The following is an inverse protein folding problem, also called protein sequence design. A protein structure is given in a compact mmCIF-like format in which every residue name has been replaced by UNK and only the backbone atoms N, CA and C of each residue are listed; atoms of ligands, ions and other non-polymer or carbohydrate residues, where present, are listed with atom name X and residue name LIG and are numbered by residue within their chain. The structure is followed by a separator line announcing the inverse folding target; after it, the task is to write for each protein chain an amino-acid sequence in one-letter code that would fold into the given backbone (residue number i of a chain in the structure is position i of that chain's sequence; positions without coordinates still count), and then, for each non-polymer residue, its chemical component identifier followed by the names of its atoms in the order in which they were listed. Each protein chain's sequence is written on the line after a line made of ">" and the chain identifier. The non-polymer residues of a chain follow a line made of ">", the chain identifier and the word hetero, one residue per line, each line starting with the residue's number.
data_IF_109254289800
#
_entry.id   IF_109254289800
#
_cell.length_a   1.000
_cell.length_b   1.000
_cell.length_c   1.000
_cell.angle_alpha   90.00
_cell.angle_beta   90.00
_cell.angle_gamma   90.00
#
_symmetry.space_group_name_H-M   'P 1'
#
loop_
_entity.id
_entity.type
_entity.pdbx_description
1 polymer ?
#
# COMPACT_ATOMS: atom_id res chain seq x y z
N UNK A 1 14.52 -19.30 -6.33
CA UNK A 1 15.20 -20.20 -5.25
C UNK A 1 13.24 -19.59 -4.30
N UNK A 2 13.32 -20.59 -2.75
CA UNK A 2 11.92 -20.17 -2.19
C UNK A 2 12.66 -19.15 -0.57
N UNK A 3 12.40 -18.36 -0.45
CA UNK A 3 12.68 -17.89 1.00
C UNK A 3 12.00 -17.63 2.20
N UNK A 4 12.56 -18.48 3.15
CA UNK A 4 11.22 -18.86 4.28
C UNK A 4 11.33 -17.69 5.47
N UNK A 5 10.21 -17.31 5.89
CA UNK A 5 10.00 -16.42 6.96
C UNK A 5 9.89 -17.53 8.29
N UNK A 6 10.15 -16.93 9.37
CA UNK A 6 9.66 -17.56 10.82
C UNK A 6 8.84 -16.68 11.37
N UNK A 7 7.72 -16.87 11.86
CA UNK A 7 6.82 -15.96 12.24
C UNK A 7 6.68 -16.75 13.57
N UNK A 8 5.85 -16.29 14.54
CA UNK A 8 4.88 -16.77 15.81
C UNK A 8 3.11 -17.28 14.80
N UNK A 9 2.66 -17.63 15.67
CA UNK A 9 1.25 -17.88 15.55
C UNK A 9 0.32 -16.85 15.84
N UNK A 10 0.46 -15.78 15.04
CA UNK A 10 0.02 -14.86 15.41
C UNK A 10 -1.22 -14.45 14.19
N UNK A 11 -3.01 -14.11 14.58
CA UNK A 11 -3.97 -13.97 13.26
C UNK A 11 -3.32 -13.25 12.67
N UNK A 12 -3.38 -13.68 10.87
CA UNK A 12 -3.01 -13.36 9.60
C UNK A 12 -1.44 -12.93 9.52
N UNK A 13 -0.93 -13.62 10.14
CA UNK A 13 0.80 -13.60 9.85
C UNK A 13 1.34 -11.88 9.97
N UNK A 14 2.27 -11.21 9.42
CA UNK A 14 2.98 -10.44 9.23
C UNK A 14 2.70 -9.76 7.93
N UNK A 15 2.48 -10.89 7.06
CA UNK A 15 1.79 -10.24 5.05
C UNK A 15 0.86 -10.22 5.20
N UNK A 16 -0.12 -10.54 5.93
CA UNK A 16 -1.47 -10.23 5.65
C UNK A 16 -1.97 -8.94 6.74
N UNK A 17 -1.47 -8.67 7.82
CA UNK A 17 -1.47 -7.90 8.33
C UNK A 17 -1.14 -6.34 7.82
N UNK A 18 -0.17 -6.57 7.17
CA UNK A 18 0.56 -5.10 6.97
C UNK A 18 0.06 -4.92 5.48
N UNK A 19 -0.12 -6.29 4.59
CA UNK A 19 -0.71 -5.53 3.80
C UNK A 19 -1.86 -5.23 3.47
N UNK A 20 -3.23 -6.01 3.95
CA UNK A 20 -4.42 -5.91 4.12
C UNK A 20 -4.69 -4.52 4.60
N UNK A 21 -3.65 -4.25 5.44
CA UNK A 21 -3.82 -2.85 6.41
C UNK A 21 -3.68 -1.91 5.37
N UNK A 22 -2.65 -1.95 4.77
CA UNK A 22 -2.61 -0.83 3.73
C UNK A 22 -3.51 -0.90 2.34
N UNK A 23 -4.06 -1.73 2.17
CA UNK A 23 -4.90 -1.63 1.02
C UNK A 23 -6.53 -1.79 1.37
N UNK A 24 -6.31 -1.65 2.47
CA UNK A 24 -8.11 -1.39 2.94
C UNK A 24 -7.74 0.66 3.45
N UNK A 25 -6.53 0.33 4.05
CA UNK A 25 -6.58 1.91 4.52
C UNK A 25 -6.80 3.14 3.03
N UNK A 26 -6.07 2.17 2.06
CA UNK A 26 -6.50 3.05 0.42
C UNK A 26 -7.69 2.93 0.21
N UNK A 27 -8.36 2.15 0.57
CA UNK A 27 -10.14 1.91 0.57
C UNK A 27 -11.10 2.94 1.37
N UNK A 28 -11.00 3.17 2.74
CA UNK A 28 -11.49 4.09 2.89
C UNK A 28 -10.71 5.64 2.71
N UNK A 29 -9.29 5.96 2.43
CA UNK A 29 -9.08 7.00 1.34
C UNK A 29 -10.14 6.98 0.28
N UNK A 30 -10.23 5.92 -0.62
CA UNK A 30 -10.88 6.21 -1.78
C UNK A 30 -12.07 7.00 -1.39
N UNK A 31 -12.67 6.47 -0.54
CA UNK A 31 -14.05 7.08 -0.28
C UNK A 31 -13.86 8.53 0.59
N UNK A 32 -13.04 9.31 1.33
CA UNK A 32 -12.98 10.29 1.70
C UNK A 32 -12.65 11.29 0.60
N UNK A 33 -11.97 10.57 -0.74
CA UNK A 33 -11.55 11.19 -1.97
C UNK A 33 -12.37 10.83 -2.83
N UNK A 34 -13.85 10.71 -2.67
CA UNK A 34 -14.89 10.32 -3.95
C UNK A 34 -14.93 11.47 -4.51
N UNK A 35 -15.37 12.58 -4.25
CA UNK A 35 -15.19 14.00 -5.24
C UNK A 35 -13.75 14.06 -5.86
N UNK A 36 -13.12 13.92 -5.75
CA UNK A 36 -11.80 13.81 -6.30
C UNK A 36 -11.19 12.97 -7.08
N UNK A 37 -12.01 11.74 -7.45
CA UNK A 37 -11.72 10.88 -8.64
C UNK A 37 -11.22 9.32 -7.89
N UNK A 38 -11.62 9.53 -6.17
CA UNK A 38 -12.01 8.07 -5.46
C UNK A 38 -10.36 7.33 -5.65
N UNK A 39 -10.92 6.07 -6.32
CA UNK A 39 -10.64 4.78 -6.48
C UNK A 39 -9.16 5.17 -7.30
N UNK A 40 -9.90 5.91 -8.39
CA UNK A 40 -8.47 5.71 -9.72
C UNK A 40 -7.46 6.86 -9.31
N UNK A 41 -7.91 8.07 -8.37
CA UNK A 41 -7.14 8.76 -7.75
C UNK A 41 -5.63 8.01 -6.88
N UNK A 42 -6.32 7.30 -5.93
CA UNK A 42 -6.09 6.62 -4.88
C UNK A 42 -5.14 5.47 -5.59
N UNK A 43 -5.19 4.57 -6.22
CA UNK A 43 -4.62 4.10 -7.32
C UNK A 43 -3.70 4.57 -7.86
N UNK A 44 -3.67 5.77 -8.37
CA UNK A 44 -2.89 6.42 -9.11
C UNK A 44 -1.61 6.82 -8.63
N UNK A 45 -1.93 7.21 -7.18
CA UNK A 45 -0.53 8.25 -5.81
C UNK A 45 -0.26 7.02 -5.92
N UNK A 46 -0.93 5.58 -5.26
CA UNK A 46 0.21 4.70 -4.65
C UNK A 46 0.29 3.78 -5.32
N UNK A 47 0.55 4.15 -7.19
CA UNK A 47 0.91 2.85 -7.68
C UNK A 47 2.71 2.38 -7.91
N UNK A 48 3.31 1.47 -8.73
CA UNK A 48 4.11 0.92 -8.56
C UNK A 48 5.69 2.08 -8.27
N UNK A 49 5.72 3.52 -8.43
CA UNK A 49 6.55 4.15 -8.23
C UNK A 49 6.73 4.26 -6.67
N UNK A 50 5.79 3.61 -5.93
CA UNK A 50 6.12 4.02 -4.25
C UNK A 50 6.04 2.20 -4.06
N UNK A 51 7.09 1.94 -4.74
CA UNK A 51 7.62 0.50 -4.72
C UNK A 51 6.86 -0.87 -4.29
N UNK A 52 5.82 -1.00 -5.37
CA UNK A 52 4.24 -1.75 -5.01
C UNK A 52 4.42 -2.46 -6.66
N UNK A 53 4.09 -3.47 -6.58
CA UNK A 53 3.95 -4.82 -7.69
C UNK A 53 2.62 -4.29 -8.58
N UNK A 54 1.69 -4.10 -7.52
CA UNK A 54 0.60 -3.43 -8.36
C UNK A 54 -0.26 -2.28 -7.37
N UNK A 55 -1.26 -1.52 -7.72
CA UNK A 55 -1.53 -0.22 -6.86
C UNK A 55 -2.17 -1.19 -6.31
N UNK A 56 -2.77 -0.37 -4.86
CA UNK A 56 -3.54 -1.40 -3.64
C UNK A 56 -5.03 -1.50 -3.89
N UNK A 57 -6.15 -0.67 -4.49
CA UNK A 57 -7.82 -1.23 -5.12
C UNK A 57 -7.15 -2.25 -6.05
N UNK A 58 -6.83 -2.06 -6.89
CA UNK A 58 -6.42 -2.84 -7.78
C UNK A 58 -5.92 -4.33 -7.61
N UNK A 59 -5.22 -4.07 -6.93
CA UNK A 59 -4.80 -5.56 -5.75
C UNK A 59 -5.74 -6.30 -4.87
N UNK A 60 -6.68 -5.27 -4.26
CA UNK A 60 -7.83 -6.26 -3.36
C UNK A 60 -8.68 -6.51 -4.69
N UNK A 61 -9.19 -5.68 -4.95
CA UNK A 61 -9.96 -6.09 -6.94
C UNK A 61 -9.65 -7.22 -7.56
N UNK A 62 -8.15 -7.73 -7.51
CA UNK A 62 -8.00 -8.81 -8.15
C UNK A 62 -7.81 -9.73 -7.49
N UNK A 63 -7.44 -9.58 -6.08
CA UNK A 63 -8.04 -11.14 -4.76
C UNK A 63 -9.14 -11.38 -4.56
N UNK A 64 -10.25 -10.49 -4.64
CA UNK A 64 -11.44 -10.42 -4.53
C UNK A 64 -11.99 -9.54 -3.49
N UNK A 65 -13.05 -8.95 -3.31
CA UNK A 65 -13.71 -8.39 -2.51
C UNK A 65 -14.20 -9.34 -0.98
N UNK A 66 -14.89 -10.33 -1.53
CA UNK A 66 -15.15 -11.03 -0.43
C UNK A 66 -13.60 -11.80 0.24
N UNK A 67 -13.39 -11.94 -0.40
CA UNK A 67 -11.58 -12.30 0.34
C UNK A 67 -10.96 -11.78 0.89
N UNK A 68 -10.84 -10.13 0.34
CA UNK A 68 -10.33 -8.77 1.04
C UNK A 68 -10.79 -9.05 2.46
N UNK A 69 -12.39 -8.54 2.33
CA UNK A 69 -13.30 -8.47 3.79
C UNK A 69 -12.72 -9.74 5.10
N UNK A 70 -12.85 -11.07 4.05
CA UNK A 70 -12.77 -12.07 4.94
C UNK A 70 -11.43 -12.10 6.13
N UNK A 71 -10.60 -11.33 5.18
CA UNK A 71 -8.99 -11.31 5.75
C UNK A 71 -9.11 -9.86 7.00
N UNK A 72 -9.81 -9.19 6.25
CA UNK A 72 -10.25 -7.41 6.64
C UNK A 72 -10.75 -7.74 8.50
N UNK A 73 -11.73 -8.64 8.19
CA UNK A 73 -12.49 -8.94 9.67
C UNK A 73 -11.92 -9.54 10.28
N UNK A 74 -11.18 -11.00 10.04
CA UNK A 74 -10.08 -11.74 10.69
C UNK A 74 -9.16 -10.98 11.65
N UNK A 75 -8.72 -9.99 11.17
CA UNK A 75 -7.25 -9.78 11.57
C UNK A 75 -8.42 -8.50 13.12
N UNK A 76 -9.63 -7.71 12.13
CA UNK A 76 -9.99 -6.44 13.39
C UNK A 76 -10.40 -7.61 14.49
N UNK A 77 -11.20 -8.83 14.58
CA UNK A 77 -11.95 -9.40 15.09
C UNK A 77 -11.13 -10.19 16.34
N UNK A 78 -9.74 -10.21 15.90
CA UNK A 78 -8.77 -11.27 16.79
C UNK A 78 -6.89 -10.19 17.19
N UNK A 79 -7.08 -9.39 16.45
CA UNK A 79 -6.04 -8.62 16.87
C UNK A 79 -6.28 -6.59 17.82
N UNK A 80 -5.34 -6.41 18.30
CA UNK A 80 -5.81 -4.98 19.06
C UNK A 80 -4.45 -4.26 18.46
N UNK A 81 -3.83 -4.00 17.32
CA UNK A 81 -2.81 -3.46 16.55
C UNK A 81 -2.89 -1.60 16.69
N UNK A 82 -1.67 -1.37 16.40
CA UNK A 82 -1.68 -0.08 16.57
C UNK A 82 -2.49 0.87 15.19
N UNK A 83 -3.00 0.03 14.13
CA UNK A 83 -3.84 0.43 13.22
C UNK A 83 -5.31 -0.42 13.03
N UNK A 84 -4.97 -0.67 13.85
CA UNK A 84 -6.74 -1.11 13.93
C UNK A 84 -7.82 -0.94 13.59
N UNK A 85 -7.97 0.26 13.80
CA UNK A 85 -9.24 1.25 13.25
C UNK A 85 -8.90 1.52 11.49
N UNK A 86 -8.12 0.97 10.76
CA UNK A 86 -7.81 0.65 9.39
C UNK A 86 -8.57 -0.53 8.83
N UNK A 87 -8.87 -1.77 10.05
CA UNK A 87 -9.05 -2.65 9.41
C UNK A 87 -10.99 -2.87 9.53
N UNK A 88 -11.33 -1.57 8.96
CA UNK A 88 -13.46 -1.73 8.95
C UNK A 88 -13.52 -1.55 7.23
N UNK A 89 -13.85 -2.09 6.77
CA UNK A 89 -14.19 -2.13 5.28
C UNK A 89 -15.34 -0.91 4.78
N UNK A 90 -14.85 -0.22 4.13
CA UNK A 90 -16.15 0.81 3.87
C UNK A 90 -17.16 0.44 3.55
N UNK A 91 -18.14 1.01 3.55
CA UNK A 91 -19.51 0.71 3.31
C UNK A 91 -19.68 0.61 1.71
N UNK A 92 -19.66 1.25 0.95
CA UNK A 92 -19.00 1.16 -1.05
C UNK A 92 -18.62 -0.57 -0.95
N UNK A 93 -17.83 -1.03 -0.52
CA UNK A 93 -17.32 -1.65 -0.87
C UNK A 93 -17.77 -2.99 -0.15
N UNK A 94 -18.58 -2.73 0.95
CA UNK A 94 -19.47 -3.78 1.38
C UNK A 94 -20.75 -3.82 0.20
N UNK A 95 -21.22 -2.89 -0.22
CA UNK A 95 -22.37 -2.43 -1.35
C UNK A 95 -22.17 -3.21 -2.71
N UNK A 96 -20.82 -3.02 -3.12
CA UNK A 96 -20.53 -3.94 -3.87
C UNK A 96 -20.10 -5.92 -3.77
N UNK A 97 -20.09 -5.92 -2.82
CA UNK A 97 -19.73 -7.17 -2.54
C UNK A 97 -21.12 -7.80 -2.37
N UNK A 98 -22.18 -7.17 -1.72
CA UNK A 98 -23.84 -7.84 -1.68
C UNK A 98 -24.30 -7.59 -3.19
N UNK A 99 -24.24 -6.94 -3.78
CA UNK A 99 -24.14 -7.05 -5.27
C UNK A 99 -23.44 -7.93 -6.14
N UNK A 100 -22.72 -8.70 -5.77
CA UNK A 100 -21.93 -10.13 -6.27
C UNK A 100 -21.22 -9.10 -7.13
N UNK A 101 -20.32 -7.89 -6.88
CA UNK A 101 -18.96 -7.62 -7.59
C UNK A 101 -17.94 -7.63 -7.12
N UNK A 102 -17.80 -8.93 -7.14
CA UNK A 102 -16.53 -9.36 -6.02
C UNK A 102 -15.24 -9.24 -6.91
N UNK A 103 -15.21 -8.57 -8.13
CA UNK A 103 -13.84 -8.14 -8.25
C UNK A 103 -13.31 -8.88 -9.71
N UNK A 104 -11.99 -8.80 -10.18
CA UNK A 104 -11.68 -9.24 -11.45
C UNK A 104 -12.30 -10.70 -11.77
N UNK A 105 -12.04 -11.60 -11.24
CA UNK A 105 -12.52 -12.65 -11.76
C UNK A 105 -14.28 -12.72 -11.50
N UNK A 106 -15.01 -11.89 -11.18
CA UNK A 106 -16.40 -12.19 -11.67
C UNK A 106 -16.91 -11.08 -12.67
N UNK A 107 -15.93 -9.97 -13.62
CA UNK A 107 -15.89 -9.41 -14.24
C UNK A 107 -16.15 -8.00 -13.96
N UNK A 108 -16.61 -7.64 -13.10
CA UNK A 108 -16.87 -6.09 -12.17
C UNK A 108 -16.28 -6.28 -10.46
N UNK A 109 -15.66 -5.18 -10.15
CA UNK A 109 -15.53 -4.97 -8.55
C UNK A 109 -15.21 -3.22 -8.59
N UNK A 110 -14.23 -3.21 -8.02
CA UNK A 110 -13.80 -2.08 -8.13
C UNK A 110 -13.55 -1.17 -9.30
N UNK A 111 -13.05 -1.97 -10.36
CA UNK A 111 -12.58 -2.19 -11.45
C UNK A 111 -13.88 -2.85 -12.57
N UNK A 112 -14.13 -2.74 -13.79
CA UNK A 112 -14.68 -3.43 -14.97
C UNK A 112 -14.45 -3.28 -15.68
N UNK A 113 -14.29 -4.94 -17.18
CA UNK A 113 -14.10 -4.09 -18.42
C UNK A 113 -15.10 -4.62 -19.41
N UNK A 114 -15.56 -3.19 -19.80
CA UNK A 114 -16.57 -3.72 -21.12
C UNK A 114 -15.97 -3.62 -22.48
N UNK A 115 -16.83 -4.31 -23.40
CA UNK A 115 -16.32 -4.67 -25.13
C UNK A 115 -17.31 -3.41 -25.40
N UNK A 116 -16.21 -2.31 -26.06
CA UNK A 116 -17.23 -1.68 -26.94
C UNK A 116 -17.42 -2.62 -28.21
N UNK A 117 -19.01 -1.81 -29.33
CA UNK A 117 -19.50 -2.31 -30.60
C UNK A 117 -18.31 -2.75 -31.37
N UNK A 118 -16.91 -2.23 -31.54
CA UNK A 118 -15.66 -2.48 -31.96
C UNK A 118 -14.98 -3.97 -31.76
N UNK A 119 -14.98 -3.81 -30.39
CA UNK A 119 -14.65 -5.48 -29.58
C UNK A 119 -13.36 -5.02 -28.72
N UNK A 120 -13.21 -3.36 -28.55
CA UNK A 120 -12.49 -3.09 -27.98
C UNK A 120 -12.48 -3.02 -26.01
N UNK A 121 -11.80 -3.69 -25.48
CA UNK A 121 -12.21 -4.08 -24.04
C UNK A 121 -11.43 -2.17 -23.62
N UNK A 122 -12.79 -1.91 -22.83
CA UNK A 122 -12.14 -0.67 -22.18
C UNK A 122 -12.18 -0.65 -20.67
N UNK A 123 -11.61 -0.40 -19.84
CA UNK A 123 -11.42 -0.36 -18.53
C UNK A 123 -12.35 0.90 -18.32
N UNK A 124 -13.50 0.05 -16.89
CA UNK A 124 -14.05 1.50 -16.35
C UNK A 124 -13.60 1.38 -14.31
N UNK A 125 -13.88 2.48 -13.98
CA UNK A 125 -13.69 2.12 -12.29
C UNK A 125 -15.06 2.81 -11.84
N UNK A 126 -15.60 1.90 -10.92
CA UNK A 126 -16.41 2.15 -9.80
C UNK A 126 -16.53 3.90 -9.35
N UNK A 127 -17.52 4.48 -9.56
CA UNK A 127 -17.38 6.20 -9.11
C UNK A 127 -18.54 5.77 -8.03
N UNK A 128 -18.13 6.14 -6.58
CA UNK A 128 -18.35 5.82 -5.33
C UNK A 128 -19.42 6.78 -4.87
N UNK A 129 -19.34 7.90 -5.83
CA UNK A 129 -20.65 9.09 -5.31
C UNK A 129 -21.95 8.35 -6.22
N UNK A 130 -21.69 8.72 -7.65
CA UNK A 130 -22.86 8.01 -8.39
C UNK A 130 -23.22 6.77 -8.20
N UNK A 131 -22.04 5.45 -7.75
CA UNK A 131 -22.85 4.27 -7.79
C UNK A 131 -22.73 3.56 -9.33
N UNK A 132 -21.81 4.17 -9.85
CA UNK A 132 -21.85 3.91 -11.31
C UNK A 132 -20.32 3.66 -11.98
N UNK A 133 -20.50 2.54 -12.87
CA UNK A 133 -19.16 2.35 -13.69
C UNK A 133 -18.86 3.45 -14.65
N UNK A 134 -17.58 4.34 -14.53
CA UNK A 134 -17.64 5.31 -15.49
C UNK A 134 -15.96 5.19 -16.01
N UNK A 135 -15.40 6.02 -16.72
CA UNK A 135 -14.45 6.35 -17.42
C UNK A 135 -13.30 6.40 -16.34
N UNK A 136 -12.39 6.46 -16.24
CA UNK A 136 -11.47 6.56 -15.16
C UNK A 136 -11.16 8.73 -15.54
N UNK A 137 -11.42 9.41 -14.17
CA UNK A 137 -11.16 10.58 -14.18
C UNK A 137 -9.83 11.11 -15.13
N UNK A 138 -9.52 12.28 -16.22
CA UNK A 138 -8.61 12.74 -15.93
C UNK A 138 -7.72 13.10 -14.51
N UNK A 139 -6.38 13.13 -13.93
CA UNK A 139 -5.97 13.53 -12.94
C UNK A 139 -4.53 14.34 -13.76
N UNK A 140 -4.29 15.32 -13.17
CA UNK A 140 -3.14 16.14 -13.02
C UNK A 140 -2.24 16.10 -11.95
N UNK A 141 -1.64 15.16 -11.54
CA UNK A 141 -1.08 14.33 -10.92
C UNK A 141 0.78 14.66 -11.06
N UNK A 142 1.05 15.97 -10.48
CA UNK A 142 2.00 16.23 -10.69
C UNK A 142 3.50 15.81 -9.95
N UNK A 143 2.71 15.28 -8.52
CA UNK A 143 3.87 14.83 -7.54
C UNK A 143 4.19 13.43 -8.44
N UNK A 144 3.31 12.80 -8.53
CA UNK A 144 3.54 11.34 -9.11
C UNK A 144 4.51 11.06 -10.61
N UNK A 145 4.33 12.79 -11.85
CA UNK A 145 5.02 12.65 -12.34
C UNK A 145 6.52 13.39 -12.16
N UNK A 146 7.00 13.61 -11.39
CA UNK A 146 7.67 14.10 -10.89
C UNK A 146 8.63 12.49 -10.03
N UNK A 147 8.28 12.11 -9.22
CA UNK A 147 8.16 11.19 -8.73
C UNK A 147 8.41 9.78 -9.62
N UNK A 148 7.63 9.70 -10.41
CA UNK A 148 7.93 8.56 -11.62
C UNK A 148 9.24 8.38 -11.98
N UNK A 149 9.41 9.95 -12.38
CA UNK A 149 10.57 10.38 -13.45
C UNK A 149 11.66 9.86 -12.01
N UNK A 150 11.70 10.40 -11.63
CA UNK A 150 12.92 10.13 -10.44
C UNK A 150 13.34 8.47 -10.19
N UNK A 151 12.10 7.75 -10.09
CA UNK A 151 12.13 5.84 -10.19
C UNK A 151 12.95 5.79 -11.68
N UNK A 152 12.49 6.58 -12.92
CA UNK A 152 12.61 5.31 -14.07
C UNK A 152 13.81 5.94 -14.54
N UNK A 153 14.86 7.24 -13.70
CA UNK A 153 15.97 7.74 -13.71
C UNK A 153 17.11 6.84 -12.68
N UNK A 154 16.33 5.96 -12.22
CA UNK A 154 16.93 5.10 -10.87
C UNK A 154 17.75 5.87 -10.08
N UNK A 155 16.56 7.43 -9.54
CA UNK A 155 17.31 8.52 -8.50
C UNK A 155 16.23 8.18 -7.35
N UNK A 156 16.65 6.72 -6.73
CA UNK A 156 15.39 6.72 -5.64
C UNK A 156 15.93 7.25 -4.35
N UNK A 157 16.94 8.03 -3.93
CA UNK A 157 17.60 9.15 -2.81
C UNK A 157 16.92 10.23 -3.12
N UNK A 158 17.05 10.68 -4.29
CA UNK A 158 16.42 12.11 -4.42
C UNK A 158 14.50 11.63 -4.66
N UNK A 159 13.92 10.80 -4.97
CA UNK A 159 12.87 10.42 -5.04
C UNK A 159 12.51 10.68 -3.38
N UNK A 160 13.31 9.92 -2.61
CA UNK A 160 12.90 9.82 -1.02
C UNK A 160 12.74 11.80 -0.20
N UNK A 161 14.05 12.10 -0.66
CA UNK A 161 14.26 13.78 -0.19
C UNK A 161 12.63 14.53 -1.38
N UNK A 162 12.15 14.31 -2.19
CA UNK A 162 11.06 14.50 -2.60
C UNK A 162 9.99 14.36 -2.17
N UNK A 163 9.50 13.01 -1.61
CA UNK A 163 8.48 12.29 -0.97
C UNK A 163 9.03 13.00 0.63
N UNK A 164 10.19 13.46 1.41
CA UNK A 164 10.02 14.38 2.05
C UNK A 164 10.03 15.69 2.24
N UNK A 165 10.03 16.79 1.28
CA UNK A 165 9.93 17.97 1.34
C UNK A 165 9.40 18.59 0.04
N UNK A 166 8.25 18.06 -0.73
CA UNK A 166 7.49 18.56 -1.56
C UNK A 166 6.09 18.55 -0.76
N UNK A 167 5.51 19.61 -1.27
CA UNK A 167 4.31 19.95 -0.07
C UNK A 167 2.89 19.68 -1.81
N UNK A 168 1.73 19.91 -0.52
CA UNK A 168 0.35 19.33 -1.30
C UNK A 168 0.08 18.16 -1.02
N UNK A 169 -1.73 17.94 -1.41
CA UNK A 169 -2.24 16.94 -1.04
C UNK A 169 -1.68 15.60 -1.98
N UNK A 170 -1.04 15.55 -2.61
CA UNK A 170 -0.97 14.12 -3.43
C UNK A 170 0.44 13.92 -2.56
N UNK A 171 1.18 14.59 -2.36
CA UNK A 171 2.78 14.17 -1.67
C UNK A 171 2.34 13.90 -0.17
N UNK A 172 1.55 14.73 0.31
CA UNK A 172 1.35 14.43 1.72
C UNK A 172 0.36 12.64 1.91
N UNK A 173 -0.74 12.57 1.32
CA UNK A 173 -1.06 11.39 0.99
C UNK A 173 -0.06 10.18 1.06
N UNK A 174 0.61 10.38 -0.04
CA UNK A 174 1.73 9.41 -0.54
C UNK A 174 2.72 9.08 0.80
N UNK A 175 3.12 10.30 1.62
CA UNK A 175 3.82 10.41 2.62
C UNK A 175 3.29 9.43 3.94
N UNK A 176 1.94 9.73 3.68
CA UNK A 176 1.30 9.33 4.81
C UNK A 176 0.97 7.58 4.52
N UNK A 177 0.94 7.48 3.66
CA UNK A 177 1.23 5.97 3.24
C UNK A 177 2.32 5.07 3.76
N UNK A 178 3.60 5.56 3.37
CA UNK A 178 4.25 4.77 3.33
C UNK A 178 4.89 5.19 4.90
N UNK A 179 4.77 6.21 5.64
CA UNK A 179 5.26 6.75 7.11
C UNK A 179 3.96 5.52 7.57
N UNK A 180 2.53 5.02 7.68
CA UNK A 180 1.70 3.86 8.01
C UNK A 180 2.62 2.62 8.02
N UNK A 181 2.81 2.27 6.82
CA UNK A 181 3.59 1.36 6.05
C UNK A 181 5.14 0.72 6.84
N UNK A 182 5.88 2.05 7.45
CA UNK A 182 7.07 1.65 8.39
C UNK A 182 6.91 1.34 9.47
N UNK A 183 5.94 2.42 9.47
CA UNK A 183 5.57 2.57 11.34
C UNK A 183 4.57 0.98 11.92
N UNK A 184 3.16 0.36 11.02
CA UNK A 184 2.84 -0.48 11.31
C UNK A 184 3.88 -2.14 11.11
N UNK A 185 4.77 -2.12 10.17
CA UNK A 185 5.17 -3.17 9.78
C UNK A 185 6.54 -3.36 10.87
N UNK A 186 6.90 -2.73 11.77
CA UNK A 186 7.83 -2.75 13.23
C UNK A 186 7.05 -2.28 13.96
N UNK A 187 5.69 -2.11 14.10
CA UNK A 187 4.89 -2.39 15.52
C UNK A 187 4.58 -3.71 15.25
N UNK A 188 4.70 -4.78 14.54
CA UNK A 188 4.79 -6.33 14.99
C UNK A 188 5.71 -7.07 14.98
N UNK A 189 6.92 -6.34 15.42
CA UNK A 189 8.25 -6.72 15.64
C UNK A 189 8.25 -6.64 17.72
N UNK A 190 8.46 -7.53 17.68
CA UNK A 190 9.22 -9.08 17.33
C UNK A 190 7.79 -10.15 17.92
N UNK A 191 6.71 -9.27 18.17
CA UNK A 191 5.62 -10.47 18.84
C UNK A 191 5.07 -11.10 17.57
N UNK A 192 4.71 -10.97 16.51
CA UNK A 192 4.37 -11.58 15.31
C UNK A 192 5.69 -12.03 14.08
N UNK A 193 6.91 -11.07 14.25
CA UNK A 193 7.94 -11.78 13.24
C UNK A 193 9.10 -10.90 13.72
N UNK A 194 10.35 -11.41 13.40
CA UNK A 194 11.55 -10.16 13.28
C UNK A 194 11.35 -9.22 12.30
N UNK A 195 12.61 -8.83 12.49
CA UNK A 195 12.70 -7.44 11.02
C UNK A 195 12.90 -8.06 9.76
N UNK A 196 13.98 -9.11 9.80
CA UNK A 196 14.12 -9.84 8.31
C UNK A 196 12.54 -10.11 7.87
N UNK A 197 11.82 -11.12 8.79
CA UNK A 197 10.48 -11.48 7.98
C UNK A 197 9.08 -10.40 7.94
N UNK A 198 9.39 -9.42 8.76
CA UNK A 198 8.09 -8.37 8.06
C UNK A 198 9.39 -7.61 6.65
N UNK A 199 10.38 -8.14 6.71
CA UNK A 199 11.04 -7.72 4.84
C UNK A 199 10.33 -8.50 4.15
N UNK A 200 10.93 -10.11 4.57
CA UNK A 200 10.42 -10.88 3.58
C UNK A 200 9.44 -11.43 3.39
N UNK A 201 8.25 -11.19 4.39
CA UNK A 201 7.25 -11.04 3.78
C UNK A 201 6.36 -10.27 2.76
N UNK A 202 7.08 -8.63 2.89
CA UNK A 202 6.74 -7.85 2.25
C UNK A 202 7.44 -8.17 0.91
N UNK A 203 8.55 -8.14 0.75
CA UNK A 203 9.50 -8.32 -0.32
C UNK A 203 9.21 -9.61 -1.13
N UNK A 204 9.35 -11.05 -0.95
CA UNK A 204 9.05 -12.07 -1.41
C UNK A 204 7.95 -12.45 -1.64
N UNK A 205 6.88 -12.16 -0.75
CA UNK A 205 5.05 -12.40 -0.40
C UNK A 205 4.38 -11.45 -1.28
N UNK A 206 4.40 -10.15 -1.30
CA UNK A 206 3.77 -8.86 -1.91
C UNK A 206 4.54 -8.57 -3.26
N UNK A 207 5.98 -8.45 -3.04
CA UNK A 207 6.73 -7.88 -3.80
C UNK A 207 6.52 -6.33 -3.66
N UNK A 208 6.89 -5.76 -2.96
CA UNK A 208 7.04 -4.47 -2.28
C UNK A 208 7.98 -3.76 -1.78
N UNK A 209 8.65 -2.91 -1.72
CA UNK A 209 9.75 -2.43 -1.00
C UNK A 209 9.39 -3.33 0.45
N UNK A 210 10.67 -4.01 1.09
CA UNK A 210 10.98 -4.14 2.23
C UNK A 210 10.61 -2.46 3.56
N UNK A 211 10.27 -2.55 4.40
CA UNK A 211 9.85 -1.31 5.54
C UNK A 211 11.09 -1.07 6.14
N UNK A 212 12.33 -2.28 6.04
CA UNK A 212 13.42 -1.79 6.70
C UNK A 212 14.06 -1.12 5.18
N UNK A 213 14.27 -1.25 4.43
CA UNK A 213 14.61 -0.74 2.99
C UNK A 213 14.49 0.38 2.46
N UNK A 214 13.11 1.35 3.16
CA UNK A 214 12.78 2.13 3.39
C UNK A 214 13.18 3.16 4.30
N UNK A 215 13.74 2.77 5.69
CA UNK A 215 14.42 3.38 6.39
C UNK A 215 15.89 3.38 6.13
N UNK A 216 16.45 3.00 5.03
CA UNK A 216 17.56 3.58 4.69
C UNK A 216 17.61 4.24 3.63
N UNK A 217 16.59 4.23 2.65
CA UNK A 217 16.26 5.08 1.51
C UNK A 217 15.66 6.44 2.12
N UNK A 218 15.01 6.74 3.34
CA UNK A 218 15.00 7.80 3.83
C UNK A 218 16.29 8.61 4.55
N UNK A 219 17.35 7.97 4.94
CA UNK A 219 17.87 8.78 5.26
C UNK A 219 18.50 8.06 6.73
N UNK A 220 18.29 6.78 6.64
CA UNK A 220 18.64 5.80 8.04
C UNK A 220 17.29 5.97 9.27
N UNK A 221 17.23 5.57 10.49
CA UNK A 221 16.74 5.44 11.47
C UNK A 221 15.96 6.70 11.54
N UNK A 222 17.09 7.74 12.37
CA UNK A 222 16.45 9.20 12.68
C UNK A 222 16.02 9.76 11.71
N UNK A 223 16.05 9.62 10.50
CA UNK A 223 15.41 9.87 9.69
C UNK A 223 13.75 9.40 9.34
N UNK A 224 13.88 8.00 9.62
CA UNK A 224 12.32 7.44 9.45
C UNK A 224 11.77 7.70 10.39
N UNK A 225 12.01 8.12 11.50
CA UNK A 225 11.33 8.19 12.61
C UNK A 225 10.91 10.12 12.68
N UNK A 226 11.46 10.82 12.21
CA UNK A 226 10.78 12.05 11.77
C UNK A 226 9.73 12.26 11.09
N UNK A 227 10.37 11.03 9.84
CA UNK A 227 9.40 11.20 8.30
C UNK A 227 7.81 10.33 8.87
N UNK A 228 8.03 9.99 9.97
CA UNK A 228 6.59 9.10 10.44
C UNK A 228 6.50 10.07 11.12
N UNK A 229 6.82 10.48 12.49
CA UNK A 229 6.51 11.56 13.60
C UNK A 229 5.62 12.95 12.71
N UNK A 230 6.21 13.24 11.69
CA UNK A 230 5.67 14.16 10.26
C UNK A 230 4.55 13.71 9.99
N UNK A 231 4.06 13.16 9.75
CA UNK A 231 3.06 12.41 8.99
C UNK A 231 2.06 12.28 10.12
N UNK A 232 1.81 12.32 11.34
CA UNK A 232 1.34 11.94 12.47
C UNK A 232 0.76 10.50 12.68
N UNK A 233 1.74 9.86 12.59
CA UNK A 233 1.89 8.57 12.72
C UNK A 233 2.52 7.88 14.17
N UNK A 234 2.26 7.34 14.43
CA UNK A 234 3.34 6.69 16.06
C UNK A 234 4.05 6.13 15.31
N UNK A 235 5.34 6.38 16.34
CA UNK A 235 6.96 5.97 15.66
C UNK A 235 6.78 4.67 16.77
N UNK A 236 6.84 3.22 15.78
CA UNK A 236 6.98 2.14 16.85
C UNK A 236 7.94 1.70 17.99
N UNK A 237 7.86 1.50 19.16
CA UNK A 237 8.77 1.24 19.79
C UNK A 237 10.00 0.34 19.42
N UNK A 238 9.70 -0.49 18.60
CA UNK A 238 11.09 -1.00 17.88
C UNK A 238 12.14 -0.21 17.12
N UNK A 239 11.27 0.60 16.26
CA UNK A 239 12.02 1.77 15.59
C UNK A 239 13.21 2.68 16.97
N UNK A 240 12.38 3.24 17.83
CA UNK A 240 12.56 4.15 18.72
C UNK A 240 14.06 3.59 19.49
N UNK A 241 13.96 2.12 19.52
CA UNK A 241 15.40 1.20 20.36
C UNK A 241 15.88 0.36 19.69
N UNK A 242 16.12 1.21 18.19
CA UNK A 242 16.79 0.14 16.80
C UNK A 242 17.94 1.14 16.58
N UNK A 243 19.09 0.41 16.28
CA UNK A 243 20.19 1.11 15.88
C UNK A 243 21.28 0.58 14.76
N UNK A 244 22.01 0.80 14.59
CA UNK A 244 23.40 0.41 13.11
C UNK A 244 22.46 0.52 11.29
N UNK A 245 23.37 1.01 10.72
CA UNK A 245 23.21 1.13 9.75
C UNK A 245 24.37 -0.08 8.42
N UNK A 246 23.60 -0.33 7.32
CA UNK A 246 22.50 -0.27 7.04
C UNK A 246 21.44 -1.38 7.95
N UNK A 247 20.08 -0.48 7.87
CA UNK A 247 19.12 -1.04 8.47
C UNK A 247 18.29 -2.23 7.48
N UNK A 248 18.68 -2.19 6.28
CA UNK A 248 17.89 -3.53 5.23
C UNK A 248 18.82 -4.57 5.60
N UNK A 249 18.66 -5.76 5.82
CA UNK A 249 19.76 -6.78 5.99
C UNK A 249 19.36 -7.99 4.51
N UNK A 250 18.49 -8.09 3.63
CA UNK A 250 18.12 -8.60 3.08
C UNK A 250 18.42 -8.43 1.93
N UNK A 251 19.42 -7.31 1.65
CA UNK A 251 19.86 -6.82 0.51
C UNK A 251 20.96 -7.87 -0.69
N UNK A 252 21.55 -9.11 -0.06
CA UNK A 252 21.93 -10.17 -1.06
C UNK A 252 21.11 -10.84 -1.32
N UNK A 253 20.07 -11.08 -0.70
CA UNK A 253 18.87 -11.74 -1.31
C UNK A 253 17.89 -10.89 -2.41
N UNK A 254 17.72 -9.92 -2.19
CA UNK A 254 16.50 -8.83 -2.48
C UNK A 254 17.35 -7.61 -2.66
N UNK A 255 17.58 -7.25 -4.35
CA UNK A 255 17.56 -5.90 -4.01
C UNK A 255 16.14 -5.16 -4.35
N UNK A 256 16.00 -4.21 -3.61
CA UNK A 256 14.58 -3.70 -3.35
C UNK A 256 14.20 -2.67 -4.25
N UNK A 257 15.34 -2.67 -5.32
CA UNK A 257 15.24 -1.18 -6.01
C UNK A 257 14.47 -1.76 -7.32
N UNK A 258 14.59 -2.96 -7.66
CA UNK A 258 13.74 -3.78 -8.58
C UNK A 258 11.96 -3.88 -8.54
N UNK A 259 11.63 -3.57 -7.06
CA UNK A 259 10.22 -3.07 -7.09
C UNK A 259 9.92 -2.18 -7.06
N UNK A 260 10.43 -0.95 -7.69
CA UNK A 260 9.74 0.00 -7.83
C UNK A 260 9.68 -0.11 -9.68
N UNK A 261 8.30 0.60 -9.87
CA UNK A 261 8.08 1.06 -11.04
C UNK A 261 7.85 2.13 -11.35
N UNK A 262 8.45 2.79 -12.53
CA UNK A 262 8.41 4.25 -12.75
C UNK A 262 7.42 4.48 -14.06
N UNK A 263 6.95 3.24 -14.57
CA UNK A 263 5.98 3.35 -15.73
C UNK A 263 4.35 3.34 -15.48
#
# INVERSE_FOLDING_TARGET
>A
RRHVIIANDRPGFAGNRIGFQFMNEAAIYAEKLADKGGIHLVDQLLSGYTGRAMAPLATADLVGLDVHKAIVDNIFDNTKDSAHDTFKMPDYMQKLIDQGALGNKKGKGLYMREKTPEGKSVKKVYNIKTGNYEEAPKLDLSFKKKAAALIHDSRYFDFAELLKTEKGEEADLVRRFIARYISYSFSLVPDVTDQDGVDGAMGFGFNWVPPSAWVDLLGGIDAAKKFIDQAGIPVPDYLNNASGSPFYKLQSKLDYRQLFRGS
#
